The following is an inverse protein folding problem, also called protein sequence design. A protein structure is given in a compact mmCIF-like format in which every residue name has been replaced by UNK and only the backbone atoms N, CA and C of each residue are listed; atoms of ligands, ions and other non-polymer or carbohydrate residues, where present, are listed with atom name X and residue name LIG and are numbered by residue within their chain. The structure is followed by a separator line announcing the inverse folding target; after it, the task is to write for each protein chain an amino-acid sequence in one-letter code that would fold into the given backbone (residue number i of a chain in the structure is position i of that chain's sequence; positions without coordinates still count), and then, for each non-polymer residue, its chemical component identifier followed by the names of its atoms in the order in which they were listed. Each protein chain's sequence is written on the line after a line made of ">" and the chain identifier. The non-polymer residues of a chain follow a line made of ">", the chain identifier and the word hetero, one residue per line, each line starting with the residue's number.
data_IF_202632422106
#
_entry.id   IF_202632422106
#
_cell.length_a   1.000
_cell.length_b   1.000
_cell.length_c   1.000
_cell.angle_alpha   90.00
_cell.angle_beta   90.00
_cell.angle_gamma   90.00
#
_symmetry.space_group_name_H-M   'P 1'
#
loop_
_entity.id
_entity.type
_entity.pdbx_description
1 polymer ?
#
# COMPACT_ATOMS: atom_id res chain seq x y z
N UNK A 1 0.73 44.96 -39.63
CA UNK A 1 0.65 44.03 -38.49
C UNK A 1 0.62 42.48 -37.90
N UNK A 2 1.49 41.69 -38.46
CA UNK A 2 1.12 40.43 -38.82
C UNK A 2 2.62 39.56 -38.47
N UNK A 3 3.23 39.53 -37.34
CA UNK A 3 3.87 38.94 -37.27
C UNK A 3 4.46 38.77 -35.22
N UNK A 4 3.81 39.12 -34.42
CA UNK A 4 4.56 39.53 -32.41
C UNK A 4 4.10 38.27 -32.22
N UNK A 5 3.23 37.50 -32.40
CA UNK A 5 1.93 36.41 -31.30
C UNK A 5 3.11 34.92 -31.78
N UNK A 6 3.86 34.25 -32.72
CA UNK A 6 4.55 32.98 -32.60
C UNK A 6 5.36 32.62 -31.95
N UNK A 7 6.23 33.55 -31.30
CA UNK A 7 7.35 33.96 -30.20
C UNK A 7 6.47 33.51 -28.63
N UNK A 8 5.67 34.39 -28.67
CA UNK A 8 4.89 33.79 -27.36
C UNK A 8 4.16 32.37 -27.17
N UNK A 9 3.46 31.75 -28.18
CA UNK A 9 2.74 30.65 -28.43
C UNK A 9 4.48 29.60 -28.10
N UNK A 10 5.29 29.72 -28.98
CA UNK A 10 6.52 28.89 -28.12
C UNK A 10 6.90 29.14 -27.17
N UNK A 11 7.09 30.31 -26.63
CA UNK A 11 7.45 30.39 -24.53
C UNK A 11 6.32 29.85 -24.13
N UNK A 12 5.10 29.81 -24.39
CA UNK A 12 3.97 29.17 -23.61
C UNK A 12 3.99 27.47 -23.93
N UNK A 13 4.06 27.50 -24.79
CA UNK A 13 4.38 26.09 -25.04
C UNK A 13 5.44 25.39 -24.22
N UNK A 14 6.72 25.73 -23.96
CA UNK A 14 7.81 25.40 -23.41
C UNK A 14 7.41 25.50 -21.82
N UNK A 15 6.58 26.33 -21.51
CA UNK A 15 6.33 26.18 -19.73
C UNK A 15 4.94 24.74 -19.76
N UNK A 16 4.43 24.77 -20.18
CA UNK A 16 3.59 23.53 -20.20
C UNK A 16 4.21 22.01 -20.61
N UNK A 17 5.29 22.11 -20.95
CA UNK A 17 5.96 21.00 -21.81
C UNK A 17 7.04 20.50 -20.48
N UNK A 18 7.41 21.38 -19.66
CA UNK A 18 7.95 21.61 -18.73
C UNK A 18 8.30 20.44 -17.50
N UNK A 19 8.86 19.39 -17.00
CA UNK A 19 8.38 18.29 -16.37
C UNK A 19 8.14 18.54 -15.57
N UNK A 20 7.00 18.31 -14.64
CA UNK A 20 6.83 18.52 -13.22
C UNK A 20 7.81 17.63 -12.11
N UNK A 21 8.27 18.26 -11.40
CA UNK A 21 8.63 16.58 -10.15
C UNK A 21 7.44 16.10 -9.36
N UNK A 22 7.24 14.97 -9.59
CA UNK A 22 6.39 14.26 -8.65
C UNK A 22 7.18 13.84 -7.46
N UNK A 23 6.91 13.67 -6.07
CA UNK A 23 7.25 12.83 -4.88
C UNK A 23 6.84 11.58 -5.63
N UNK A 24 7.31 10.53 -4.55
CA UNK A 24 6.74 9.84 -3.50
C UNK A 24 5.89 10.19 -2.66
N UNK A 25 4.67 9.56 -2.57
CA UNK A 25 3.99 9.74 -1.13
C UNK A 25 5.03 8.88 -0.21
N UNK A 26 5.67 9.38 1.00
CA UNK A 26 5.76 9.19 1.98
C UNK A 26 5.33 7.16 2.41
N UNK A 27 6.55 6.22 2.93
CA UNK A 27 5.72 4.82 2.83
C UNK A 27 4.85 5.15 4.29
N UNK A 28 3.83 4.66 4.78
CA UNK A 28 3.28 4.26 6.03
C UNK A 28 4.37 3.39 6.86
N UNK A 29 4.41 4.30 8.18
CA UNK A 29 5.07 3.17 9.21
C UNK A 29 4.32 2.48 9.93
N UNK A 30 4.71 1.17 9.83
CA UNK A 30 4.39 0.12 10.80
C UNK A 30 4.57 -0.26 12.26
N UNK A 31 3.56 -0.25 13.52
CA UNK A 31 3.88 -0.58 14.28
C UNK A 31 2.74 -1.89 14.68
N UNK A 32 3.39 -2.57 16.37
CA UNK A 32 2.61 -2.71 17.39
C UNK A 32 1.87 -4.33 16.06
N UNK A 33 2.78 -4.74 15.43
CA UNK A 33 2.52 -5.86 13.88
C UNK A 33 2.87 -7.31 14.88
N UNK A 34 1.76 -7.86 15.10
CA UNK A 34 1.54 -9.04 15.50
C UNK A 34 1.03 -10.02 14.76
N UNK A 35 1.45 -11.83 15.33
CA UNK A 35 0.04 -12.55 14.69
C UNK A 35 -0.25 -13.20 15.89
N UNK A 36 -1.63 -13.87 16.41
CA UNK A 36 -1.84 -14.68 17.68
C UNK A 36 -2.38 -16.02 16.76
N UNK A 37 -1.94 -16.66 17.03
CA UNK A 37 -1.91 -17.95 16.64
C UNK A 37 -2.85 -19.17 17.77
N UNK A 38 -4.14 -18.96 17.39
CA UNK A 38 -4.92 -20.20 18.23
C UNK A 38 -4.89 -21.51 17.20
N UNK A 39 -3.90 -21.77 17.34
CA UNK A 39 -3.75 -23.00 16.26
C UNK A 39 -4.68 -24.86 16.94
N UNK A 40 -5.34 -25.31 15.91
CA UNK A 40 -5.29 -25.24 14.35
C UNK A 40 -6.47 -24.39 13.86
N UNK A 41 -6.78 -23.57 14.56
CA UNK A 41 -8.76 -23.23 14.33
C UNK A 41 -8.00 -21.73 13.67
N UNK A 42 -7.39 -20.13 13.98
CA UNK A 42 -7.44 -19.30 13.49
C UNK A 42 -6.00 -19.08 13.63
N UNK A 43 -5.65 -17.71 13.10
CA UNK A 43 -4.55 -16.88 13.42
C UNK A 43 -5.03 -15.11 12.99
N UNK A 44 -4.90 -14.35 14.05
CA UNK A 44 -4.91 -13.21 13.44
C UNK A 44 -4.28 -12.12 13.65
N UNK A 45 -3.45 -11.19 12.61
CA UNK A 45 -2.87 -10.69 12.26
C UNK A 45 -3.07 -9.20 12.47
N UNK A 46 -2.22 -8.34 13.31
CA UNK A 46 -2.68 -6.88 13.76
C UNK A 46 -1.53 -5.93 13.54
N UNK A 47 -1.55 -4.79 13.14
CA UNK A 47 -0.73 -3.90 13.26
C UNK A 47 -1.36 -2.27 13.33
N UNK A 48 -0.93 -1.58 13.62
CA UNK A 48 -1.17 -0.12 13.52
C UNK A 48 -0.12 0.92 12.57
N UNK A 49 -0.75 1.63 11.74
CA UNK A 49 -0.21 2.02 10.38
C UNK A 49 -0.47 3.73 10.64
N UNK A 50 0.54 4.11 10.38
CA UNK A 50 0.83 5.76 10.37
C UNK A 50 1.55 6.38 9.18
N UNK A 51 1.12 7.72 8.96
CA UNK A 51 1.25 7.79 7.23
C UNK A 51 0.61 9.59 7.54
N UNK A 52 1.97 10.53 6.85
CA UNK A 52 1.23 11.74 6.47
C UNK A 52 0.61 11.62 5.50
N UNK A 53 -0.44 11.01 5.06
CA UNK A 53 -1.32 11.24 3.91
C UNK A 53 -2.42 10.34 4.30
N UNK A 54 -3.85 10.14 3.96
CA UNK A 54 -5.19 9.34 4.06
C UNK A 54 -4.32 7.88 3.66
N UNK A 55 -4.44 6.91 4.96
CA UNK A 55 -4.18 5.82 3.94
C UNK A 55 -6.18 5.14 3.27
N UNK A 56 -5.48 4.67 2.28
CA UNK A 56 -6.90 4.69 1.58
C UNK A 56 -7.38 2.96 1.19
N UNK A 57 -6.24 2.59 1.55
CA UNK A 57 -6.06 1.07 1.07
C UNK A 57 -4.92 0.05 2.25
N UNK A 58 -5.04 -1.13 2.10
CA UNK A 58 -4.05 -2.11 2.80
C UNK A 58 -4.00 -3.16 2.42
N UNK A 59 -3.07 -3.57 2.34
CA UNK A 59 -2.95 -5.07 1.66
C UNK A 59 -1.89 -5.99 2.99
N UNK A 60 -2.22 -6.68 3.56
CA UNK A 60 -1.56 -8.14 4.70
C UNK A 60 -1.05 -8.54 3.40
N UNK A 61 0.51 -8.40 3.34
CA UNK A 61 1.21 -10.03 2.91
C UNK A 61 1.68 -10.78 3.88
N UNK A 62 1.26 -12.37 4.08
CA UNK A 62 2.00 -13.45 5.25
C UNK A 62 2.03 -14.31 4.52
N UNK A 63 3.03 -14.97 5.32
CA UNK A 63 3.55 -16.54 4.55
C UNK A 63 4.57 -16.79 5.95
N UNK A 64 5.37 -17.73 5.90
CA UNK A 64 6.24 -18.35 6.67
C UNK A 64 7.85 -18.21 6.10
N UNK A 65 8.64 -18.51 6.98
CA UNK A 65 10.09 -19.04 6.26
C UNK A 65 10.02 -20.09 6.04
N UNK A 66 10.19 -20.93 4.86
CA UNK A 66 10.26 -21.83 3.68
C UNK A 66 11.27 -23.08 3.47
N UNK A 67 11.35 -24.00 3.10
CA UNK A 67 12.73 -24.04 2.38
C UNK A 67 12.28 -24.53 1.31
N UNK A 68 12.05 -24.15 0.20
CA UNK A 68 11.53 -24.23 -0.96
C UNK A 68 11.92 -23.65 -2.14
N UNK A 69 11.55 -23.81 -3.50
CA UNK A 69 12.44 -23.47 -4.60
C UNK A 69 12.01 -21.96 -4.77
N UNK A 70 11.28 -21.01 -3.58
CA UNK A 70 10.88 -19.83 -4.35
C UNK A 70 9.78 -19.38 -2.80
N UNK A 71 9.23 -17.70 -3.05
CA UNK A 71 8.81 -17.30 -1.72
C UNK A 71 7.90 -17.43 -2.17
N UNK A 72 6.45 -17.68 -1.33
CA UNK A 72 5.21 -17.86 -1.16
C UNK A 72 4.39 -17.06 -0.73
N UNK A 73 4.00 -16.23 -0.79
CA UNK A 73 3.50 -14.86 -0.13
C UNK A 73 1.63 -14.73 -0.12
N UNK A 74 0.67 -14.90 0.64
CA UNK A 74 -0.64 -14.70 0.32
C UNK A 74 -0.82 -13.33 0.99
N UNK A 75 -1.99 -12.93 0.51
CA UNK A 75 -2.85 -11.53 0.13
C UNK A 75 -4.06 -11.37 1.03
N UNK A 76 -4.19 -10.61 1.77
CA UNK A 76 -5.31 -10.29 2.22
C UNK A 76 -5.68 -9.02 2.39
N UNK A 77 -6.99 -8.71 3.16
CA UNK A 77 -8.07 -7.26 2.85
C UNK A 77 -8.10 -6.75 4.21
N UNK A 78 -7.79 -6.74 5.04
CA UNK A 78 -8.33 -6.63 6.33
C UNK A 78 -9.46 -5.08 6.01
N UNK A 79 -10.50 -4.83 6.70
CA UNK A 79 -11.84 -4.09 6.76
C UNK A 79 -11.11 -3.01 7.41
N UNK A 80 -10.99 -1.57 7.57
CA UNK A 80 -10.83 -0.64 8.35
C UNK A 80 -11.09 0.62 7.88
N UNK A 81 -10.66 1.46 8.85
CA UNK A 81 -11.20 3.06 8.42
C UNK A 81 -10.23 3.96 8.34
N UNK A 82 -10.39 4.85 7.06
CA UNK A 82 -9.30 5.72 6.03
C UNK A 82 -8.77 6.47 7.10
N UNK A 83 -7.65 6.76 7.42
CA UNK A 83 -7.02 8.16 7.85
C UNK A 83 -6.03 7.97 7.86
N UNK A 84 -5.03 8.96 8.21
CA UNK A 84 -3.72 9.34 8.91
C UNK A 84 -2.97 7.86 9.80
N UNK A 85 -3.63 7.52 10.86
CA UNK A 85 -3.26 6.43 11.73
C UNK A 85 -4.64 5.84 11.60
N UNK A 86 -4.44 4.47 11.01
CA UNK A 86 -5.51 3.72 11.57
C UNK A 86 -4.78 2.01 12.12
N UNK A 87 -5.68 1.59 13.15
CA UNK A 87 -5.57 0.03 13.20
C UNK A 87 -6.26 -1.04 12.20
N UNK A 88 -5.88 -2.26 12.30
CA UNK A 88 -6.63 -2.98 11.09
C UNK A 88 -5.73 -4.39 11.91
N UNK A 89 -6.82 -5.58 11.42
CA UNK A 89 -6.37 -6.48 11.70
C UNK A 89 -7.38 -7.09 10.77
N UNK A 90 -7.01 -8.60 10.73
CA UNK A 90 -7.47 -9.89 9.71
C UNK A 90 -7.48 -11.26 9.95
N UNK A 91 -8.41 -11.56 10.56
CA UNK A 91 -8.42 -13.65 10.84
C UNK A 91 -8.39 -14.13 9.69
N UNK A 92 -7.78 -15.23 9.60
CA UNK A 92 -7.42 -16.18 8.83
C UNK A 92 -8.53 -17.56 9.62
N UNK A 93 -9.70 -18.26 9.14
CA UNK A 93 -10.02 -19.78 9.57
C UNK A 93 -9.02 -20.49 8.73
N UNK A 94 -8.01 -21.16 9.77
CA UNK A 94 -6.88 -21.98 9.20
C UNK A 94 -7.51 -23.06 8.29
N UNK A 95 -8.63 -23.83 9.20
CA UNK A 95 -9.63 -24.91 8.47
C UNK A 95 -10.43 -24.89 7.29
N UNK A 96 -10.60 -23.14 6.71
CA UNK A 96 -10.63 -23.08 5.71
C UNK A 96 -9.40 -23.17 4.16
N UNK A 97 -8.64 -23.40 4.79
CA UNK A 97 -7.42 -23.30 3.90
C UNK A 97 -7.83 -24.65 3.01
N UNK A 98 -7.88 -24.51 1.66
CA UNK A 98 -7.66 -26.22 0.96
C UNK A 98 -6.47 -26.68 1.21
N UNK A 99 -6.30 -28.17 0.41
CA UNK A 99 -5.13 -28.65 0.62
C UNK A 99 -3.97 -28.15 -0.32
N UNK A 100 -3.20 -27.05 0.40
CA UNK A 100 -1.92 -26.52 -0.40
C UNK A 100 -1.25 -27.92 -0.85
#
# INVERSE_FOLDING_TARGET
>A
MRFRYPLLIIFMMGFLLAPTRVTAAPQADVSADSATLEFPNTVTFSATLEADAPIVDVTLEYGNDQLTCGEVTAKAFPDFTPGTSTDVSWTWDMRQSGSL
#
